data_IF_013027660382
#
_entry.id   IF_013027660382
#
_cell.length_a   1.000
_cell.length_b   1.000
_cell.length_c   1.000
_cell.angle_alpha   90.00
_cell.angle_beta   90.00
_cell.angle_gamma   90.00
#
_symmetry.space_group_name_H-M   'P 1'
#
loop_
_entity.id
_entity.type
_entity.pdbx_description
1 polymer ?
#
# COMPACT_ATOMS: atom_id res chain seq x y z
N UNK A 1 8.91 -21.75 -5.30
CA UNK A 1 10.18 -20.92 -6.24
C UNK A 1 10.04 -19.40 -5.90
N UNK A 2 11.09 -18.21 -5.28
CA UNK A 2 11.01 -17.48 -4.88
C UNK A 2 10.35 -16.23 -6.03
N UNK A 3 10.47 -15.13 -5.89
CA UNK A 3 9.42 -14.09 -6.47
C UNK A 3 10.55 -12.95 -6.42
N UNK A 4 11.19 -11.88 -7.04
CA UNK A 4 11.72 -10.79 -7.35
C UNK A 4 10.57 -9.80 -7.90
N UNK A 5 9.80 -9.46 -7.22
CA UNK A 5 8.90 -7.84 -7.85
C UNK A 5 10.13 -6.47 -7.83
N UNK A 6 10.41 -6.16 -9.37
CA UNK A 6 10.93 -5.11 -9.79
C UNK A 6 9.87 -4.26 -9.02
N UNK A 7 10.98 -2.54 -8.87
CA UNK A 7 10.09 -1.61 -8.22
C UNK A 7 8.55 -1.26 -8.80
N UNK A 8 8.36 -1.29 -9.80
CA UNK A 8 7.47 -0.96 -11.08
C UNK A 8 5.75 -1.45 -10.38
N UNK A 9 6.04 -2.91 -10.67
CA UNK A 9 5.18 -4.23 -10.06
C UNK A 9 4.65 -4.31 -8.44
N UNK A 10 6.11 -4.24 -7.94
CA UNK A 10 5.76 -3.78 -6.38
C UNK A 10 4.73 -3.11 -6.04
N UNK A 11 5.29 -1.39 -6.91
CA UNK A 11 4.26 -0.58 -6.12
C UNK A 11 3.01 -0.33 -6.55
N UNK A 12 2.37 -1.39 -7.88
CA UNK A 12 1.00 -1.40 -8.66
C UNK A 12 0.47 -2.55 -7.23
N UNK A 13 1.22 -3.56 -6.78
CA UNK A 13 0.82 -4.19 -5.80
C UNK A 13 0.45 -3.64 -4.02
N UNK A 14 1.34 -2.89 -4.05
CA UNK A 14 1.17 -1.98 -2.94
C UNK A 14 0.20 -1.18 -2.73
N UNK A 15 -0.11 -0.58 -4.10
CA UNK A 15 -0.95 0.81 -3.95
C UNK A 15 -2.35 -0.28 -3.96
N UNK A 16 -2.75 -1.31 -4.54
CA UNK A 16 -4.38 -2.36 -4.46
C UNK A 16 -4.18 -2.38 -2.61
N UNK A 17 -3.09 -2.96 -2.39
CA UNK A 17 -2.91 -3.13 -0.57
C UNK A 17 -3.14 -1.94 -0.03
N UNK A 18 -2.84 -1.14 -0.35
CA UNK A 18 -3.05 0.24 0.69
C UNK A 18 -4.34 1.01 0.44
N UNK A 19 -5.16 0.64 -0.72
CA UNK A 19 -6.50 1.12 -1.18
C UNK A 19 -7.91 0.46 -0.14
N UNK A 20 -7.03 -1.06 0.60
CA UNK A 20 -7.64 -1.83 1.16
C UNK A 20 -7.82 -1.18 3.02
N UNK A 21 -7.12 -0.21 2.97
CA UNK A 21 -6.83 0.75 4.50
C UNK A 21 -7.60 1.89 4.46
N UNK A 22 -8.58 2.01 3.06
CA UNK A 22 -9.44 3.41 3.08
C UNK A 22 -10.68 3.11 3.87
N UNK A 23 -11.00 3.59 4.65
CA UNK A 23 -11.87 3.28 5.29
C UNK A 23 -13.65 2.56 4.85
N UNK A 24 -13.78 3.15 3.31
CA UNK A 24 -14.92 2.61 2.65
C UNK A 24 -14.66 1.21 1.91
N UNK A 25 -13.29 0.58 1.72
CA UNK A 25 -13.11 -1.04 1.73
C UNK A 25 -13.40 -1.84 2.53
N UNK A 26 -13.06 -1.19 3.95
CA UNK A 26 -13.25 -1.67 5.30
C UNK A 26 -14.56 -1.40 5.58
N UNK A 27 -15.39 -0.85 5.34
CA UNK A 27 -16.88 -0.88 5.56
C UNK A 27 -17.62 -2.08 4.64
N UNK A 28 -17.19 -2.39 3.30
CA UNK A 28 -17.54 -3.19 3.08
C UNK A 28 -17.01 -4.96 2.80
N UNK A 29 -16.18 -4.43 3.88
CA UNK A 29 -15.79 -5.83 4.30
C UNK A 29 -14.42 -6.52 3.70
N UNK A 30 -13.50 -5.52 3.27
CA UNK A 30 -12.14 -5.95 2.68
C UNK A 30 -11.09 -6.52 3.59
N UNK A 31 -9.98 -7.54 2.97
CA UNK A 31 -9.03 -8.15 3.95
C UNK A 31 -8.74 -7.50 5.29
N UNK A 32 -8.25 -6.47 5.50
CA UNK A 32 -8.09 -5.38 6.39
C UNK A 32 -8.95 -4.98 7.77
N UNK A 33 -10.31 -5.76 7.40
CA UNK A 33 -11.09 -5.56 8.11
C UNK A 33 -10.89 -6.46 9.32
N UNK A 34 -11.12 -5.85 10.79
CA UNK A 34 -10.94 -6.06 11.79
C UNK A 34 -9.55 -6.00 12.20
N UNK A 35 -8.30 -5.44 11.06
CA UNK A 35 -7.01 -6.09 11.42
C UNK A 35 -5.91 -4.99 11.99
N UNK A 36 -6.54 -3.50 12.26
CA UNK A 36 -6.06 -2.69 13.05
C UNK A 36 -5.52 -3.06 14.33
N UNK A 37 -4.39 -2.67 14.45
CA UNK A 37 -3.42 -3.07 15.63
C UNK A 37 -3.13 -4.70 15.80
N UNK A 38 -3.52 -5.62 14.33
CA UNK A 38 -2.72 -6.77 14.78
C UNK A 38 -1.34 -6.80 13.56
N UNK A 39 -0.60 -7.55 13.83
CA UNK A 39 0.78 -7.70 12.68
C UNK A 39 0.24 -8.73 11.63
N UNK A 40 0.70 -7.79 10.47
CA UNK A 40 0.06 -8.41 8.83
C UNK A 40 0.98 -8.59 8.11
N UNK A 41 2.39 -7.93 8.39
CA UNK A 41 3.16 -8.56 7.88
C UNK A 41 4.36 -8.55 8.06
N UNK A 42 5.49 -8.72 7.89
CA UNK A 42 7.21 -8.86 8.26
C UNK A 42 7.35 -7.89 9.29
N UNK A 43 8.21 -8.14 10.47
CA UNK A 43 8.33 -6.38 11.27
C UNK A 43 9.41 -5.41 10.08
N UNK A 44 10.13 -5.91 9.59
CA UNK A 44 10.95 -5.13 8.64
C UNK A 44 10.03 -4.30 7.91
N UNK A 45 8.69 -4.64 7.47
CA UNK A 45 8.13 -3.76 6.54
C UNK A 45 7.13 -2.75 7.11
N UNK A 46 7.38 -1.37 6.37
CA UNK A 46 6.62 0.29 6.98
C UNK A 46 6.11 0.43 5.24
N UNK A 47 4.79 0.66 5.79
CA UNK A 47 4.22 1.68 4.25
C UNK A 47 3.45 2.79 4.97
N UNK A 48 3.63 3.90 4.54
CA UNK A 48 3.30 5.62 4.46
C UNK A 48 1.89 5.71 3.34
N UNK A 49 1.23 6.83 3.53
CA UNK A 49 0.52 7.58 3.04
C UNK A 49 0.88 8.91 3.28
N UNK A 50 1.79 9.60 2.08
CA UNK A 50 2.31 10.57 2.39
C UNK A 50 1.98 11.69 1.62
N UNK A 51 0.67 12.87 1.76
CA UNK A 51 0.07 13.86 1.13
C UNK A 51 1.43 15.26 1.01
N UNK A 52 1.88 15.27 2.36
CA UNK A 52 2.55 16.65 2.74
C UNK A 52 4.16 16.22 2.17
N UNK A 53 4.45 15.51 1.79
CA UNK A 53 5.79 16.07 0.73
C UNK A 53 5.49 16.69 -0.17
N UNK A 54 5.91 17.58 -0.29
CA UNK A 54 6.44 18.64 -1.73
C UNK A 54 6.96 17.95 -2.67
N UNK A 55 7.80 17.38 -2.83
CA UNK A 55 8.90 16.25 -3.08
C UNK A 55 8.17 15.60 -4.60
N UNK A 56 6.73 14.55 -3.55
CA UNK A 56 6.20 13.94 -4.19
C UNK A 56 5.36 14.25 -5.42
N UNK A 57 5.23 13.49 -6.27
CA UNK A 57 3.90 13.53 -7.29
C UNK A 57 2.51 12.88 -6.69
N UNK A 58 2.00 14.08 -6.52
CA UNK A 58 0.52 13.84 -6.00
C UNK A 58 -0.01 14.46 -4.71
N UNK A 59 1.32 14.63 -4.23
CA UNK A 59 1.15 15.87 -2.97
C UNK A 59 0.52 17.27 -3.53
N UNK A 60 -0.61 17.32 -2.13
CA UNK A 60 -1.45 18.84 -1.81
C UNK A 60 -1.46 18.99 -0.67
N UNK A 61 -1.36 20.26 -0.16
CA UNK A 61 -1.31 20.80 1.06
C UNK A 61 -2.83 21.08 2.06
N UNK A 62 -3.58 20.42 1.21
CA UNK A 62 -5.15 19.87 2.10
C UNK A 62 -5.87 19.19 0.65
N UNK A 63 -6.60 18.08 1.48
CA UNK A 63 -7.10 17.17 0.74
C UNK A 63 -8.79 17.66 0.26
N UNK A 64 -9.24 17.43 -0.42
CA UNK A 64 -10.26 17.21 -1.47
C UNK A 64 -11.55 18.34 -0.17
N UNK A 65 -11.47 18.14 1.15
CA UNK A 65 -11.98 18.79 2.08
C UNK A 65 -11.74 20.05 2.51
N UNK A 66 -10.27 20.77 2.73
CA UNK A 66 -9.81 21.29 3.08
C UNK A 66 -8.84 21.18 4.28
N UNK A 67 -9.14 19.95 4.39
CA UNK A 67 -8.05 19.50 5.66
C UNK A 67 -6.49 19.36 5.31
N UNK A 68 -5.49 19.61 6.00
CA UNK A 68 -4.19 19.37 5.83
C UNK A 68 -3.51 18.08 5.33
N UNK A 69 -3.07 17.61 4.69
CA UNK A 69 -2.62 16.79 4.16
C UNK A 69 -1.36 15.99 5.19
N UNK A 70 -1.24 14.78 5.48
CA UNK A 70 -0.42 14.11 6.42
C UNK A 70 0.47 13.01 6.01
N UNK A 71 1.62 12.60 6.70
CA UNK A 71 2.03 11.48 6.99
C UNK A 71 1.86 10.46 7.51
N UNK A 72 0.72 9.49 7.19
CA UNK A 72 0.15 8.71 7.60
C UNK A 72 0.59 6.81 7.95
N UNK A 73 1.00 6.60 9.21
CA UNK A 73 1.57 5.15 8.79
C UNK A 73 0.23 4.43 8.54
N UNK A 74 0.30 4.02 7.63
CA UNK A 74 -0.93 2.39 7.33
C UNK A 74 -0.37 1.43 7.60
N UNK A 75 0.87 0.49 7.79
CA UNK A 75 0.94 -0.24 8.21
C UNK A 75 3.00 0.11 8.52
N UNK A 76 3.06 -0.05 10.29
CA UNK A 76 4.70 -0.21 10.88
C UNK A 76 5.47 -1.21 11.55
N UNK A 77 6.48 -1.15 11.26
CA UNK A 77 6.48 -2.62 11.92
C UNK A 77 5.74 -4.18 11.43
N UNK A 78 5.28 -4.04 10.06
CA UNK A 78 4.29 -5.13 10.18
C UNK A 78 3.06 -5.44 10.65
N UNK A 79 2.92 -4.19 11.19
CA UNK A 79 1.71 -3.87 11.90
C UNK A 79 0.37 -2.87 11.46
N UNK A 80 -0.39 -3.14 11.44
CA UNK A 80 -1.83 -2.11 11.08
C UNK A 80 -2.12 -0.98 11.65
N UNK A 81 -1.38 0.18 11.41
CA UNK A 81 -1.51 1.15 12.38
C UNK A 81 -2.90 1.98 12.04
N UNK A 82 -3.21 2.73 11.24
CA UNK A 82 -4.34 3.35 10.63
C UNK A 82 -5.10 2.98 9.44
N UNK A 83 -5.94 3.06 9.69
CA UNK A 83 -7.57 3.35 7.99
C UNK A 83 -7.58 4.63 7.81
N UNK A 84 -7.68 5.00 6.39
CA UNK A 84 -7.21 6.32 6.32
C UNK A 84 -9.04 6.78 5.83
N UNK A 85 -9.40 8.23 6.29
CA UNK A 85 -10.38 8.62 6.70
C UNK A 85 -10.19 9.98 6.30
N UNK A 86 -11.49 10.53 5.46
CA UNK A 86 -11.69 11.65 5.25
C UNK A 86 -12.81 12.34 6.46
N UNK A 87 -13.16 13.94 6.62
CA UNK A 87 -13.64 13.83 8.14
C UNK A 87 -15.09 13.17 8.57
N UNK A 88 -15.76 13.16 7.65
CA UNK A 88 -17.12 11.98 7.77
C UNK A 88 -16.67 11.03 9.00
N UNK A 89 -15.98 10.15 7.70
CA UNK A 89 -15.81 8.48 8.46
C UNK A 89 -15.01 9.00 9.71
N UNK A 90 -13.83 10.11 9.75
CA UNK A 90 -13.41 9.89 10.73
C UNK A 90 -14.20 10.25 12.22
N UNK A 91 -15.53 11.46 12.07
CA UNK A 91 -16.17 11.52 13.18
C UNK A 91 -16.54 10.37 13.13
N UNK A 92 -17.49 9.68 12.24
CA UNK A 92 -18.34 8.20 12.39
C UNK A 92 -17.75 7.04 13.26
N UNK A 93 -16.52 7.01 13.13
CA UNK A 93 -15.09 6.28 14.26
C UNK A 93 -15.02 6.18 15.43
N UNK A 94 -15.34 8.01 15.80
CA UNK A 94 -14.04 8.54 16.80
C UNK A 94 -12.86 8.78 16.64
N UNK A 95 -12.33 9.07 15.69
CA UNK A 95 -10.96 9.10 14.96
C UNK A 95 -10.32 10.46 14.61
N UNK A 96 -9.76 10.83 13.86
CA UNK A 96 -9.38 12.46 13.51
C UNK A 96 -9.34 12.18 11.85
N UNK A 97 -9.12 13.08 10.74
CA UNK A 97 -9.32 12.67 9.87
C UNK A 97 -7.82 12.36 9.50
N UNK A 98 -7.24 11.83 8.22
CA UNK A 98 -6.03 11.74 8.24
C UNK A 98 -5.48 12.52 6.85
N UNK A 99 -6.59 13.18 6.49
CA UNK A 99 -5.98 14.06 5.25
C UNK A 99 -5.90 13.38 3.69
N UNK A 100 -7.27 12.26 3.96
CA UNK A 100 -7.18 11.53 2.66
C UNK A 100 -8.87 11.90 2.21
N UNK A 101 -9.06 12.75 2.02
CA UNK A 101 -10.58 13.39 1.36
C UNK A 101 -10.69 13.18 -0.20
N UNK A 102 -11.03 12.45 -0.66
CA UNK A 102 -11.81 12.16 -2.04
C UNK A 102 -13.08 12.88 -2.32
N UNK A 103 -13.45 13.58 -3.91
CA UNK A 103 -14.42 14.06 -3.86
C UNK A 103 -15.92 13.13 -3.36
N UNK A 104 -15.88 11.14 -3.46
CA UNK A 104 -16.90 10.71 -3.45
C UNK A 104 -16.59 9.85 -1.99
N UNK A 105 -15.56 8.86 -1.90
CA UNK A 105 -15.25 8.42 -0.49
C UNK A 105 -13.43 9.04 -0.51
N UNK A 106 -12.77 8.81 0.76
CA UNK A 106 -11.28 8.53 0.91
C UNK A 106 -10.55 8.08 -0.33
N UNK A 107 -9.59 8.95 -0.31
CA UNK A 107 -8.20 7.97 -1.43
C UNK A 107 -7.04 7.99 -0.95
N UNK A 108 -6.39 7.67 -1.56
CA UNK A 108 -4.59 7.82 -0.95
C UNK A 108 -3.97 8.84 -1.37
N UNK A 109 -2.87 9.17 -0.93
CA UNK A 109 -2.11 10.65 -1.45
C UNK A 109 -0.54 9.35 -1.78
N UNK A 110 0.28 10.10 -1.65
CA UNK A 110 1.44 9.12 -2.21
C UNK A 110 1.87 7.92 -1.52
N UNK A 111 1.95 6.52 -1.97
CA UNK A 111 2.39 5.60 -1.27
C UNK A 111 3.89 5.50 -0.99
N UNK A 112 5.02 5.56 0.19
CA UNK A 112 6.18 5.48 0.75
C UNK A 112 5.76 3.86 1.78
N UNK A 113 7.12 3.58 0.75
CA UNK A 113 7.89 1.88 1.58
C UNK A 113 8.83 2.78 1.86
N UNK A 114 9.34 2.36 3.15
CA UNK A 114 10.12 2.19 4.02
C UNK A 114 10.94 1.40 4.34
N UNK A 115 12.09 0.85 3.82
CA UNK A 115 13.02 0.12 4.67
C UNK A 115 14.37 0.45 5.10
N UNK A 116 14.32 -0.31 6.51
CA UNK A 116 15.21 -0.02 6.77
C UNK A 116 16.60 -0.81 6.52
N UNK A 117 16.64 -1.86 5.86
CA UNK A 117 17.42 -2.53 5.37
C UNK A 117 18.72 -1.73 4.51
N UNK A 118 19.83 -2.11 4.18
CA UNK A 118 20.43 -1.68 2.81
C UNK A 118 20.28 -2.40 1.78
N UNK A 119 19.86 -1.25 1.22
CA UNK A 119 19.30 -0.52 -0.20
C UNK A 119 20.32 -1.96 -1.10
N UNK A 120 19.59 -2.81 -1.35
CA UNK A 120 20.26 -3.70 -1.98
C UNK A 120 20.16 -3.91 -3.60
N UNK A 121 21.20 -3.55 -4.64
CA UNK A 121 21.04 -4.05 -5.81
C UNK A 121 20.10 -5.21 -6.13
N UNK A 122 19.67 -5.02 -7.69
CA UNK A 122 18.49 -6.05 -8.07
C UNK A 122 19.59 -7.17 -8.21
N UNK A 123 20.71 -7.25 -9.12
CA UNK A 123 21.71 -8.05 -9.40
C UNK A 123 22.16 -8.73 -8.21
N UNK A 124 22.16 -8.37 -6.83
CA UNK A 124 22.63 -9.10 -5.54
C UNK A 124 21.28 -9.91 -5.00
N UNK A 125 20.29 -9.58 -5.25
CA UNK A 125 19.19 -10.42 -4.69
C UNK A 125 18.75 -11.71 -5.42
N UNK A 126 19.03 -11.03 -7.26
CA UNK A 126 18.64 -12.52 -8.03
C UNK A 126 20.27 -13.42 -7.76
N UNK A 127 21.20 -13.40 -7.43
CA UNK A 127 22.26 -13.81 -7.07
C UNK A 127 21.79 -14.90 -6.12
N UNK A 128 21.34 -14.53 -5.29
CA UNK A 128 20.74 -15.58 -4.09
C UNK A 128 19.70 -16.19 -4.11
N UNK A 129 18.95 -15.99 -5.05
CA UNK A 129 17.61 -16.77 -5.44
C UNK A 129 18.04 -17.85 -6.40
N UNK A 130 18.10 -19.26 -5.56
CA UNK A 130 18.49 -20.16 -6.78
C UNK A 130 17.67 -21.20 -7.94
N UNK A 131 16.19 -20.42 -7.55
CA UNK A 131 14.86 -21.22 -8.32
C UNK A 131 14.18 -19.77 -7.76
N UNK A 132 13.65 -19.48 -8.80
CA UNK A 132 12.70 -18.04 -8.93
C UNK A 132 12.45 -17.55 -9.85
N UNK A 133 11.27 -16.58 -10.16
CA UNK A 133 11.03 -16.00 -11.17
C UNK A 133 10.77 -14.23 -10.51
N UNK A 134 11.79 -13.28 -11.45
CA UNK A 134 11.91 -11.99 -11.71
C UNK A 134 10.89 -11.49 -12.05
N UNK A 135 9.88 -10.40 -11.38
CA UNK A 135 9.00 -9.85 -12.28
C UNK A 135 9.42 -8.72 -12.56
N UNK A 136 9.23 -8.06 -13.92
CA UNK A 136 9.56 -6.43 -14.30
C UNK A 136 8.51 -6.07 -14.90
N UNK A 137 7.30 -6.32 -14.76
CA UNK A 137 6.19 -5.85 -14.99
C UNK A 137 5.18 -6.69 -15.04
N UNK A 138 3.66 -5.98 -14.75
CA UNK A 138 2.16 -6.76 -13.97
C UNK A 138 1.06 -5.79 -15.02
N UNK A 139 0.60 -6.87 -15.36
CA UNK A 139 -0.84 -6.17 -16.28
C UNK A 139 -2.13 -6.65 -15.03
N UNK A 140 -3.18 -6.25 -15.09
CA UNK A 140 -4.34 -6.42 -14.58
C UNK A 140 -4.14 -7.41 -12.99
N UNK A 141 -3.69 -6.46 -12.11
CA UNK A 141 -3.25 -6.77 -10.59
C UNK A 141 -4.43 -5.77 -10.00
N UNK A 142 -5.75 -7.45 -9.41
CA UNK A 142 -6.61 -7.34 -9.04
C UNK A 142 -6.80 -8.25 -7.90
N UNK A 143 -7.61 -7.77 -6.98
CA UNK A 143 -8.52 -9.02 -6.18
C UNK A 143 -9.83 -9.57 -6.73
N UNK A 144 -9.41 -11.17 -6.61
CA UNK A 144 -10.38 -11.76 -7.17
C UNK A 144 -11.13 -11.57 -5.78
N UNK A 145 -10.45 -11.53 -4.82
CA UNK A 145 -12.10 -12.13 -3.04
C UNK A 145 -11.35 -10.77 -2.50
N UNK A 146 -11.91 -9.67 -2.33
CA UNK A 146 -11.09 -8.85 -1.45
C UNK A 146 -11.32 -9.03 0.21
N UNK A 147 -12.66 -9.51 0.62
CA UNK A 147 -12.28 -10.28 1.92
C UNK A 147 -11.28 -11.15 2.28
N UNK A 148 -10.61 -11.94 1.62
CA UNK A 148 -9.68 -12.84 1.61
C UNK A 148 -8.28 -12.41 1.56
N UNK A 149 -8.23 -11.40 0.44
CA UNK A 149 -7.44 -10.62 -0.02
C UNK A 149 -5.87 -11.50 -1.07
N UNK A 150 -7.42 -12.38 -1.49
CA UNK A 150 -6.97 -13.24 -2.71
C UNK A 150 -7.15 -12.45 -3.97
N UNK A 151 -5.40 -12.11 -4.88
CA UNK A 151 -5.83 -11.23 -6.36
C UNK A 151 -4.62 -12.60 -6.89
N UNK A 152 -5.15 -11.64 -8.41
CA UNK A 152 -4.55 -12.83 -9.49
C UNK A 152 -3.56 -11.13 -10.38
N UNK A 153 -2.83 -11.53 -11.12
CA UNK A 153 -2.05 -10.50 -12.18
C UNK A 153 -1.10 -11.52 -13.10
N UNK A 154 -1.36 -10.80 -14.50
CA UNK A 154 -0.54 -11.04 -15.55
C UNK A 154 0.49 -10.45 -15.75
N UNK A 155 1.64 -11.21 -15.60
CA UNK A 155 3.33 -10.62 -15.58
C UNK A 155 3.15 -10.39 -17.34
N UNK A 156 3.37 -9.51 -18.03
CA UNK A 156 3.35 -9.12 -19.17
C UNK A 156 4.68 -8.17 -19.56
N UNK A 157 5.47 -8.98 -20.17
CA UNK A 157 6.35 -8.70 -20.64
C UNK A 157 7.75 -8.77 -20.61
N UNK A 158 7.87 -9.45 -18.87
CA UNK A 158 9.07 -10.15 -18.56
C UNK A 158 8.57 -10.89 -17.42
N UNK A 159 8.73 -12.31 -17.58
CA UNK A 159 8.91 -12.94 -15.88
C UNK A 159 9.86 -13.68 -16.37
N UNK A 160 11.00 -13.36 -16.00
CA UNK A 160 12.66 -13.69 -15.60
C UNK A 160 12.95 -15.36 -14.84
N UNK A 161 13.17 -16.75 -15.63
CA UNK A 161 13.56 -17.66 -14.35
C UNK A 161 14.79 -17.52 -14.16
N UNK A 162 14.34 -17.03 -12.94
CA UNK A 162 16.29 -17.17 -12.14
C UNK A 162 16.85 -18.67 -11.52
#
# INVERSE_FOLDING_TARGET
YDVIYSPAPAANLLQNITEMALISSVETGGFLSNKLGKAIAVSAFNLYDDGANDSYIGSSPFDDEGYPTQRTAVIEKGVLKHYLHNWSTAKKYGTKSTGNAGLINPRTNTLVLEHKVKARDEDSLIREVKHGVLITGTWYTRFDNEENGDFSTVPRNMAIYI
#
